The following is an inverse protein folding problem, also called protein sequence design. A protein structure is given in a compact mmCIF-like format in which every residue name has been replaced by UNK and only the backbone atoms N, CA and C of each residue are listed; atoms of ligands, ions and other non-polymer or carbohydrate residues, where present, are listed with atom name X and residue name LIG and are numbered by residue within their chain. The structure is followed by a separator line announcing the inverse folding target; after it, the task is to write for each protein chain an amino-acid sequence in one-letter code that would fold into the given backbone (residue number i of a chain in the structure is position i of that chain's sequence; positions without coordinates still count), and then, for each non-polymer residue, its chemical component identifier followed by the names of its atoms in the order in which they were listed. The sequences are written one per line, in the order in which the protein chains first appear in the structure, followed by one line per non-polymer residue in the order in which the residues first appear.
data_IF_151913933596
#
_entry.id   IF_151913933596
#
_cell.length_a   1.000
_cell.length_b   1.000
_cell.length_c   1.000
_cell.angle_alpha   90.00
_cell.angle_beta   90.00
_cell.angle_gamma   90.00
#
_symmetry.space_group_name_H-M   'P 1'
#
loop_
_entity.id
_entity.type
_entity.pdbx_description
1 polymer ?
#
# COMPACT_ATOMS: atom_id res chain seq x y z
N UNK A 1 13.06 1.81 22.48
CA UNK A 1 11.44 1.58 22.48
C UNK A 1 11.63 0.57 21.48
N UNK A 2 10.89 -0.69 22.14
CA UNK A 2 10.54 -1.80 21.26
C UNK A 2 9.06 -1.16 20.41
N UNK A 3 9.27 -1.65 19.12
CA UNK A 3 8.34 -1.22 18.49
C UNK A 3 7.13 -2.10 18.19
N UNK A 4 6.13 -1.58 17.60
CA UNK A 4 4.32 -3.08 17.85
C UNK A 4 5.79 -3.77 16.45
N UNK A 5 5.39 -4.77 16.15
CA UNK A 5 6.25 -5.53 15.11
C UNK A 5 4.60 -5.50 14.25
N UNK A 6 5.06 -5.72 12.82
CA UNK A 6 4.30 -5.64 11.37
C UNK A 6 3.22 -6.84 12.17
N UNK A 7 2.18 -7.03 11.28
CA UNK A 7 1.36 -8.13 11.24
C UNK A 7 2.00 -9.55 10.40
N UNK A 8 2.21 -10.40 11.03
CA UNK A 8 2.49 -11.88 10.52
C UNK A 8 2.26 -12.03 9.17
N UNK A 9 3.04 -12.60 7.91
CA UNK A 9 2.45 -13.14 6.86
C UNK A 9 1.32 -13.66 7.06
N UNK A 10 1.65 -14.97 8.01
CA UNK A 10 0.23 -15.58 8.21
C UNK A 10 -1.09 -14.37 8.09
N UNK A 11 -0.98 -14.02 9.40
CA UNK A 11 -2.09 -13.18 9.70
C UNK A 11 -2.71 -12.54 8.03
N UNK A 12 -1.97 -11.60 7.45
CA UNK A 12 -2.13 -10.88 6.15
C UNK A 12 -2.66 -11.76 5.32
N UNK A 13 -2.21 -12.65 5.22
CA UNK A 13 -2.74 -13.57 4.02
C UNK A 13 -4.15 -14.25 4.73
N UNK A 14 -4.27 -14.86 5.61
CA UNK A 14 -5.99 -14.96 6.07
C UNK A 14 -6.40 -13.99 6.10
N UNK A 15 -6.60 -12.53 6.49
CA UNK A 15 -7.34 -11.48 6.18
C UNK A 15 -7.55 -11.29 4.84
N UNK A 16 -6.42 -11.41 4.19
CA UNK A 16 -6.47 -11.42 2.21
C UNK A 16 -7.55 -12.28 1.86
N UNK A 17 -7.26 -13.52 2.47
CA UNK A 17 -8.40 -14.92 1.89
C UNK A 17 -9.55 -14.20 1.81
N UNK A 18 -9.90 -14.05 3.77
CA UNK A 18 -11.61 -13.87 3.83
C UNK A 18 -11.55 -12.76 3.16
N UNK A 19 -11.19 -11.53 2.80
CA UNK A 19 -11.48 -9.91 2.14
C UNK A 19 -10.73 -10.25 0.49
N UNK A 20 -10.79 -11.38 -0.17
CA UNK A 20 -10.59 -11.23 -1.19
C UNK A 20 -11.38 -10.34 -2.34
N UNK A 21 -12.72 -10.32 -2.52
CA UNK A 21 -13.30 -9.53 -3.20
C UNK A 21 -13.42 -8.37 -3.03
N UNK A 22 -12.67 -7.41 -1.75
CA UNK A 22 -13.04 -5.97 -1.49
C UNK A 22 -11.24 -5.88 -1.96
N UNK A 23 -10.57 -6.32 -1.92
CA UNK A 23 -8.82 -6.11 -2.74
C UNK A 23 -9.01 -6.55 -4.01
N UNK A 24 -9.54 -7.30 -4.65
CA UNK A 24 -10.13 -7.68 -6.16
C UNK A 24 -10.68 -6.34 -6.61
N UNK A 25 -11.69 -5.90 -5.87
CA UNK A 25 -12.19 -4.44 -6.00
C UNK A 25 -11.61 -3.39 -6.14
N UNK A 26 -10.71 -3.08 -5.46
CA UNK A 26 -9.73 -2.23 -4.83
C UNK A 26 -8.63 -2.08 -6.16
N UNK A 27 -8.20 -2.98 -6.53
CA UNK A 27 -7.88 -3.13 -8.07
C UNK A 27 -8.49 -2.53 -9.33
N UNK A 28 -9.60 -3.58 -9.27
CA UNK A 28 -10.60 -3.19 -10.50
C UNK A 28 -10.77 -1.74 -10.38
N UNK A 29 -10.95 -1.04 -9.37
CA UNK A 29 -11.29 0.28 -9.66
C UNK A 29 -10.10 1.45 -9.60
N UNK A 30 -8.95 0.81 -9.11
CA UNK A 30 -7.74 1.30 -9.97
C UNK A 30 -7.33 1.63 -10.70
N UNK A 31 -7.49 0.33 -11.59
CA UNK A 31 -7.26 0.21 -13.10
C UNK A 31 -7.79 0.52 -13.98
N UNK A 32 -9.63 0.69 -13.95
CA UNK A 32 -10.18 2.00 -14.39
C UNK A 32 -9.85 3.36 -14.23
N UNK A 33 -9.44 3.60 -13.22
CA UNK A 33 -9.13 5.14 -13.16
C UNK A 33 -8.04 5.12 -12.97
N UNK A 34 -7.63 6.02 -14.53
CA UNK A 34 -5.88 5.78 -15.02
C UNK A 34 -5.34 7.08 -15.14
N UNK A 35 -6.66 8.48 -14.22
CA UNK A 35 -5.75 9.62 -13.99
C UNK A 35 -5.10 9.99 -12.13
N UNK A 36 -5.75 8.83 -11.52
CA UNK A 36 -5.14 8.40 -10.36
C UNK A 36 -4.02 7.96 -10.20
N UNK A 37 -2.83 8.46 -9.69
CA UNK A 37 -1.63 8.56 -8.76
C UNK A 37 -1.82 7.35 -7.11
N UNK A 38 -2.29 7.68 -6.48
CA UNK A 38 -2.34 7.34 -5.51
C UNK A 38 -3.95 7.84 -4.12
N UNK A 39 -4.14 7.29 -3.62
CA UNK A 39 -5.38 7.19 -2.69
C UNK A 39 -5.40 6.99 -1.44
N UNK A 40 -5.07 8.29 -0.77
CA UNK A 40 -5.23 8.12 0.63
C UNK A 40 -6.17 8.46 1.56
N UNK A 41 -6.01 8.56 2.61
CA UNK A 41 -6.98 8.54 3.72
C UNK A 41 -8.24 10.02 3.49
N UNK A 42 -7.56 11.15 3.17
CA UNK A 42 -8.37 12.30 3.26
C UNK A 42 -8.29 13.11 1.49
N UNK A 43 -7.17 12.56 1.13
CA UNK A 43 -7.00 12.91 -0.40
C UNK A 43 -6.44 12.04 -1.55
N UNK A 44 -6.85 12.54 -2.96
CA UNK A 44 -6.31 11.84 -4.01
C UNK A 44 -5.48 12.25 -5.13
N UNK A 45 -4.29 11.72 -4.89
CA UNK A 45 -3.09 12.15 -5.89
C UNK A 45 -3.31 11.88 -7.25
N UNK A 46 -3.37 12.86 -8.40
CA UNK A 46 -3.85 12.70 -9.57
C UNK A 46 -2.76 12.32 -10.38
N UNK A 47 -2.07 12.32 -11.56
CA UNK A 47 -1.26 11.97 -12.65
C UNK A 47 -0.14 13.52 -12.81
N UNK A 48 -1.21 14.33 -12.98
CA UNK A 48 -0.43 15.60 -12.65
C UNK A 48 0.00 15.88 -11.59
N UNK A 49 0.16 15.55 -10.77
CA UNK A 49 0.99 15.69 -8.40
C UNK A 49 -0.47 16.56 -8.39
N UNK A 50 -1.72 16.81 -9.05
CA UNK A 50 -2.71 18.25 -8.17
C UNK A 50 -3.01 16.42 -6.94
N UNK A 51 -3.74 17.61 -5.84
CA UNK A 51 -4.24 16.93 -5.16
C UNK A 51 -6.00 17.33 -5.00
N UNK A 52 -6.72 16.38 -5.26
CA UNK A 52 -8.34 16.02 -4.96
C UNK A 52 -8.59 15.76 -3.76
N UNK A 53 -9.39 16.66 -2.87
CA UNK A 53 -9.84 18.20 -3.72
C UNK A 53 -9.02 19.32 -2.98
N UNK A 54 -8.24 19.36 -2.30
CA UNK A 54 -7.54 20.31 -2.19
C UNK A 54 -6.83 21.37 -3.08
N UNK A 55 -6.10 20.54 -4.05
CA UNK A 55 -5.79 21.84 -5.23
C UNK A 55 -6.67 21.85 -6.31
N UNK A 56 -7.45 20.91 -6.54
CA UNK A 56 -8.18 20.84 -7.65
C UNK A 56 -9.35 20.18 -7.69
N UNK A 57 -10.42 20.47 -7.81
CA UNK A 57 -11.92 19.68 -8.00
C UNK A 57 -11.85 19.10 -9.64
N UNK A 58 -11.18 19.47 -10.43
CA UNK A 58 -11.76 18.77 -11.55
C UNK A 58 -10.60 17.04 -11.34
N UNK A 59 -11.07 16.01 -12.28
CA UNK A 59 -10.33 14.65 -12.80
C UNK A 59 -10.34 13.81 -11.42
N UNK A 60 -11.44 13.53 -10.71
CA UNK A 60 -12.03 12.81 -9.71
C UNK A 60 -13.24 13.64 -9.41
N UNK A 61 -14.19 12.45 -8.65
CA UNK A 61 -15.32 12.61 -8.14
C UNK A 61 -15.70 12.19 -6.91
N UNK A 62 -16.35 13.05 -5.95
CA UNK A 62 -16.90 12.52 -4.60
C UNK A 62 -17.69 11.30 -4.43
N UNK A 63 -18.41 10.88 -5.39
CA UNK A 63 -18.91 9.16 -5.88
C UNK A 63 -18.12 8.52 -5.67
N UNK A 64 -16.68 8.84 -6.83
CA UNK A 64 -15.98 7.47 -6.94
C UNK A 64 -14.99 7.73 -5.10
N UNK A 65 -14.72 8.81 -5.07
CA UNK A 65 -14.41 8.42 -3.43
C UNK A 65 -14.82 8.20 -2.88
N UNK A 66 -16.21 8.21 -2.22
CA UNK A 66 -17.35 7.22 -1.80
C UNK A 66 -16.96 5.71 -1.85
N UNK A 67 -17.15 5.51 -3.18
CA UNK A 67 -16.82 4.05 -3.42
C UNK A 67 -15.62 3.51 -3.05
N UNK A 68 -14.26 3.99 -3.11
CA UNK A 68 -12.99 3.91 -2.71
C UNK A 68 -13.10 3.38 -0.58
N UNK A 69 -13.64 4.55 0.31
CA UNK A 69 -13.60 4.36 1.21
C UNK A 69 -14.86 3.72 2.01
N UNK A 70 -15.84 2.98 1.11
CA UNK A 70 -16.64 2.04 1.37
C UNK A 70 -15.53 0.87 1.24
N UNK A 71 -14.86 0.76 0.23
CA UNK A 71 -13.78 -0.77 0.64
C UNK A 71 -13.18 -0.28 1.54
N UNK A 72 -11.88 0.86 1.50
CA UNK A 72 -11.54 0.80 2.65
C UNK A 72 -12.33 0.38 4.09
N UNK A 73 -13.29 1.00 4.25
CA UNK A 73 -13.88 0.74 5.51
C UNK A 73 -14.28 -0.77 6.07
N UNK A 74 -14.44 -1.79 4.64
CA UNK A 74 -14.27 -2.86 5.05
C UNK A 74 -12.92 -3.66 4.87
N UNK A 75 -12.17 -3.10 4.53
CA UNK A 75 -10.56 -3.37 4.93
C UNK A 75 -9.54 -2.83 6.52
N UNK A 76 -10.82 -2.74 7.76
CA UNK A 76 -10.76 -1.72 8.58
C UNK A 76 -9.49 -2.31 9.66
N UNK A 77 -9.42 -3.36 9.72
CA UNK A 77 -8.53 -4.32 10.75
C UNK A 77 -7.16 -3.77 10.98
N UNK A 78 -6.66 -3.45 9.81
CA UNK A 78 -5.09 -2.92 9.65
C UNK A 78 -5.19 -1.54 9.51
N UNK A 79 -5.83 -0.97 9.71
CA UNK A 79 -6.09 0.59 9.12
C UNK A 79 -5.46 0.64 7.46
N UNK A 80 -6.06 0.02 6.61
CA UNK A 80 -5.75 0.09 5.27
C UNK A 80 -6.73 1.10 4.91
N UNK A 81 -6.26 2.07 4.48
CA UNK A 81 -6.58 3.49 4.05
C UNK A 81 -5.60 4.16 2.91
N UNK A 82 -4.16 3.26 2.23
CA UNK A 82 -3.46 4.12 1.49
C UNK A 82 -3.33 3.32 0.20
N UNK A 83 -3.32 3.34 -0.98
CA UNK A 83 -3.45 2.36 -2.49
C UNK A 83 -2.20 3.37 -3.11
N UNK A 84 -1.40 2.52 -3.75
CA UNK A 84 -0.50 3.86 -4.87
C UNK A 84 -0.50 2.81 -5.60
N UNK A 85 -0.30 3.43 -6.86
CA UNK A 85 0.21 3.06 -8.47
C UNK A 85 1.50 2.85 -8.55
N UNK A 86 2.15 1.98 -8.99
CA UNK A 86 3.91 2.27 -9.24
C UNK A 86 3.89 1.49 -10.65
N UNK A 87 3.96 1.89 -11.41
CA UNK A 87 3.50 1.23 -13.25
C UNK A 87 2.88 0.40 -12.88
N UNK A 88 3.06 -0.85 -13.16
CA UNK A 88 2.36 -1.55 -13.78
C UNK A 88 1.89 -2.29 -12.52
N UNK A 89 1.72 -2.01 -11.08
CA UNK A 89 1.99 -2.33 -9.91
C UNK A 89 0.83 -1.25 -8.68
N UNK A 90 0.19 -1.88 -8.15
CA UNK A 90 -0.75 -1.40 -7.46
C UNK A 90 -0.44 -2.19 -5.74
N UNK A 91 0.24 -1.09 -4.82
CA UNK A 91 0.63 -1.24 -3.75
C UNK A 91 -0.69 -0.77 -2.65
N UNK A 92 -1.23 -2.05 -1.68
CA UNK A 92 -2.15 -1.24 -0.86
C UNK A 92 -1.31 -1.52 0.76
N UNK A 93 -1.27 -0.35 1.48
CA UNK A 93 0.02 -0.81 2.82
C UNK A 93 -1.40 -1.33 3.75
N UNK A 94 -0.61 -1.91 4.70
CA UNK A 94 -1.55 -2.83 5.78
C UNK A 94 -0.90 -1.93 7.09
N UNK A 95 0.63 -2.12 6.86
CA UNK A 95 1.29 -1.61 8.07
C UNK A 95 2.59 -0.64 7.62
N UNK A 96 2.39 0.73 8.32
CA UNK A 96 3.66 1.35 8.23
C UNK A 96 4.66 1.88 9.28
N UNK A 97 5.64 2.17 9.25
CA UNK A 97 6.02 2.52 10.62
C UNK A 97 7.71 3.40 10.12
N UNK A 98 8.30 4.25 10.47
CA UNK A 98 9.19 5.50 10.67
C UNK A 98 9.93 5.47 11.93
N UNK A 99 11.06 5.95 11.79
CA UNK A 99 12.10 6.09 12.68
C UNK A 99 12.79 7.17 12.15
N UNK A 100 13.27 8.46 13.32
CA UNK A 100 13.76 9.35 12.59
C UNK A 100 15.30 8.91 12.77
N UNK A 101 16.38 9.57 11.41
CA UNK A 101 18.10 9.06 11.74
C UNK A 101 18.46 10.93 12.35
N UNK A 102 19.37 10.70 12.74
CA UNK A 102 20.66 11.28 13.10
C UNK A 102 20.33 12.62 11.95
N UNK A 103 19.84 14.15 11.61
CA UNK A 103 19.55 14.60 10.73
C UNK A 103 18.33 15.34 10.21
N UNK A 104 17.59 14.43 8.99
CA UNK A 104 16.57 15.44 8.88
C UNK A 104 15.18 14.09 8.18
N UNK A 105 16.13 12.94 7.86
CA UNK A 105 15.53 11.76 7.02
C UNK A 105 15.50 10.79 8.52
N UNK A 106 14.25 10.25 7.54
CA UNK A 106 13.34 8.89 8.44
C UNK A 106 13.58 7.74 7.99
N UNK A 107 13.73 6.39 8.58
CA UNK A 107 13.85 5.57 8.21
C UNK A 107 12.18 5.05 7.82
N UNK A 108 11.55 4.57 6.45
CA UNK A 108 10.61 3.95 6.73
C UNK A 108 10.18 2.41 6.14
N UNK A 109 9.60 1.77 6.66
CA UNK A 109 9.21 0.35 6.90
C UNK A 109 7.87 0.34 6.89
N UNK A 110 7.76 -0.68 5.29
CA UNK A 110 6.46 -0.59 4.79
C UNK A 110 5.95 -2.33 4.56
N UNK A 111 5.07 -2.77 5.13
CA UNK A 111 4.29 -4.00 5.00
C UNK A 111 2.68 -4.03 4.26
N UNK A 112 2.66 -4.73 3.31
CA UNK A 112 1.63 -4.75 2.78
C UNK A 112 1.05 -5.81 1.77
N UNK A 113 0.20 -5.31 0.49
CA UNK A 113 -0.25 -6.21 -0.52
C UNK A 113 0.05 -5.40 -1.74
N UNK A 114 0.67 -6.20 -2.58
CA UNK A 114 0.62 -5.68 -4.08
C UNK A 114 0.27 -6.56 -5.17
N UNK A 115 -0.52 -6.54 -6.07
CA UNK A 115 -0.90 -6.85 -7.10
C UNK A 115 -0.31 -6.21 -8.26
N UNK A 116 0.30 -7.20 -8.69
CA UNK A 116 1.19 -7.32 -10.41
C UNK A 116 0.71 -8.65 -10.98
N UNK A 117 0.69 -7.21 -12.47
CA UNK A 117 0.39 -8.55 -13.66
C UNK A 117 1.84 -9.82 -13.77
N UNK A 118 3.19 -8.91 -13.89
CA UNK A 118 4.48 -9.50 -13.61
C UNK A 118 5.31 -9.98 -12.67
N UNK A 119 5.41 -11.17 -12.46
CA UNK A 119 5.82 -11.60 -11.13
C UNK A 119 7.54 -10.48 -10.58
N UNK A 120 6.80 -9.51 -9.39
CA UNK A 120 7.87 -9.07 -8.52
C UNK A 120 9.04 -9.80 -8.00
N UNK A 121 10.59 -8.77 -8.25
CA UNK A 121 11.57 -9.86 -7.89
C UNK A 121 12.31 -9.05 -6.46
N UNK A 122 12.86 -9.38 -5.41
CA UNK A 122 12.92 -11.11 -5.33
C UNK A 122 12.15 -11.84 -4.25
N UNK A 123 11.65 -12.37 -4.81
CA UNK A 123 10.30 -13.36 -3.78
C UNK A 123 11.43 -14.06 -2.69
N UNK A 124 10.98 -14.10 -1.38
CA UNK A 124 11.52 -14.79 -0.44
C UNK A 124 10.01 -15.41 0.62
N UNK A 125 10.74 -16.54 0.81
CA UNK A 125 9.43 -17.74 1.69
C UNK A 125 8.89 -16.85 2.73
N UNK A 126 9.40 -16.12 3.53
CA UNK A 126 8.85 -15.08 4.50
C UNK A 126 9.34 -13.75 4.80
N UNK A 127 8.46 -13.03 5.18
CA UNK A 127 8.09 -11.18 5.23
C UNK A 127 8.75 -11.27 6.59
N UNK A 128 8.58 -11.90 7.48
CA UNK A 128 8.49 -12.26 9.25
C UNK A 128 9.68 -11.69 9.85
N UNK A 129 10.81 -12.41 9.27
CA UNK A 129 11.87 -12.02 9.83
C UNK A 129 12.53 -10.95 9.62
N UNK A 130 11.88 -9.86 8.14
CA UNK A 130 12.32 -8.24 8.06
C UNK A 130 12.80 -7.65 8.61
N UNK A 131 13.46 -6.80 9.12
CA UNK A 131 13.60 -5.51 9.52
C UNK A 131 14.23 -4.35 9.41
N UNK A 132 14.84 -3.35 10.11
CA UNK A 132 15.62 -2.27 10.29
C UNK A 132 16.75 -2.63 9.38
N UNK A 133 17.17 -3.62 9.25
CA UNK A 133 18.79 -4.39 8.49
C UNK A 133 18.56 -4.84 7.33
N UNK A 134 17.23 -5.00 7.00
CA UNK A 134 16.68 -5.63 5.51
C UNK A 134 16.39 -4.80 4.33
N UNK A 135 17.38 -4.19 4.23
CA UNK A 135 17.26 -2.94 2.99
C UNK A 135 16.35 -3.39 1.49
N UNK A 136 15.66 -2.54 1.03
CA UNK A 136 15.48 -2.71 -0.44
C UNK A 136 13.57 -3.01 -0.26
N UNK A 137 13.45 -3.98 -1.17
CA UNK A 137 11.71 -4.58 -1.36
C UNK A 137 11.59 -6.16 -1.31
N UNK A 138 10.68 -7.08 -0.81
CA UNK A 138 10.75 -8.06 -0.86
C UNK A 138 9.47 -8.61 -1.02
N UNK A 139 9.31 -9.28 -1.55
CA UNK A 139 7.88 -10.12 -1.73
C UNK A 139 8.07 -11.52 -1.81
N UNK A 140 6.38 -11.78 -1.30
CA UNK A 140 6.18 -13.19 -1.00
C UNK A 140 4.83 -13.70 -1.33
N UNK A 141 4.55 -14.40 -2.39
CA UNK A 141 3.98 -15.05 -3.22
C UNK A 141 2.38 -15.46 -2.41
N UNK A 142 1.61 -14.44 -2.59
CA UNK A 142 0.23 -15.29 -2.23
C UNK A 142 -0.60 -16.14 -3.07
N UNK A 143 -1.05 -15.44 -4.51
CA UNK A 143 -1.72 -16.56 -5.50
C UNK A 143 -1.23 -15.78 -6.75
N UNK A 144 -1.80 -16.00 -7.84
CA UNK A 144 -1.46 -15.98 -9.17
C UNK A 144 -0.72 -14.10 -9.34
N UNK A 145 -1.49 -13.31 -9.10
CA UNK A 145 -1.13 -11.76 -8.88
C UNK A 145 -1.24 -11.24 -7.77
N UNK A 146 -1.39 -11.85 -6.63
CA UNK A 146 -1.59 -11.06 -5.27
C UNK A 146 -0.08 -11.64 -4.84
N UNK A 147 0.61 -10.39 -3.90
CA UNK A 147 2.05 -11.16 -2.93
C UNK A 147 1.70 -10.06 -2.08
N UNK A 148 2.08 -10.19 -1.07
CA UNK A 148 3.06 -9.62 0.04
C UNK A 148 4.09 -8.72 -0.02
N UNK A 149 4.38 -7.81 0.28
CA UNK A 149 5.96 -7.14 0.40
C UNK A 149 6.30 -6.60 1.02
N UNK A 150 7.09 -6.26 1.82
CA UNK A 150 8.27 -5.17 2.90
C UNK A 150 8.94 -4.84 1.96
N UNK A 151 8.71 -3.32 2.47
CA UNK A 151 9.93 -2.09 1.60
C UNK A 151 10.16 -1.97 2.93
N UNK A 152 11.64 -1.31 2.57
CA UNK A 152 12.67 -0.04 3.73
C UNK A 152 12.82 0.77 2.43
N UNK A 153 12.89 1.72 3.02
CA UNK A 153 13.50 3.08 2.61
C UNK A 153 13.74 4.26 3.54
N UNK A 154 14.67 5.16 2.87
CA UNK A 154 15.01 6.48 3.70
C UNK A 154 13.74 7.74 2.71
N UNK A 155 12.81 8.36 3.83
CA UNK A 155 12.06 9.23 3.67
C UNK A 155 13.19 10.85 3.94
N UNK A 156 13.30 11.50 2.52
CA UNK A 156 13.65 12.70 2.64
C UNK A 156 12.90 13.97 3.40
N UNK A 157 12.72 14.39 3.99
CA UNK A 157 12.17 15.92 3.87
C UNK A 157 11.81 16.66 2.69
N UNK A 158 10.49 16.95 2.64
CA UNK A 158 10.76 17.78 1.98
C UNK A 158 11.03 19.25 1.81
#
# INVERSE_FOLDING_TARGET
MTRAPHPSDEALINYFNNHRSDFDRHVSMALEDSSVRAIYSESVMLDDYKVWPATTSEGFSSDRWNEYRSVFARLSKYKIDCLTKKRDRIHIIASGDSSPLPGLDSIVIVKGYVYAVEEPAPLVSSLDEMGFDSTGTFFRRIDQHWYLYHEWGISKPE
#
